data_IF_274696376887
#
_entry.id   IF_274696376887
#
_cell.length_a   1.000
_cell.length_b   1.000
_cell.length_c   1.000
_cell.angle_alpha   90.00
_cell.angle_beta   90.00
_cell.angle_gamma   90.00
#
_symmetry.space_group_name_H-M   'P 1'
#
loop_
_entity.id
_entity.type
_entity.pdbx_description
1 polymer ?
#
# COMPACT_ATOMS: atom_id res chain seq x y z
N UNK A 1 -13.73 -8.35 19.51
CA UNK A 1 -12.79 -8.90 18.77
C UNK A 1 -11.27 -8.93 19.73
N UNK A 2 -10.72 -9.80 20.19
CA UNK A 2 -9.90 -9.80 21.02
C UNK A 2 -8.86 -8.40 20.20
N UNK A 3 -7.66 -7.24 20.79
CA UNK A 3 -6.81 -6.76 20.79
C UNK A 3 -5.66 -7.17 20.07
N UNK A 4 -5.61 -7.15 18.22
CA UNK A 4 -4.21 -7.90 17.84
C UNK A 4 -3.31 -7.20 18.82
N UNK A 5 -2.13 -7.50 18.97
CA UNK A 5 -0.71 -6.80 18.60
C UNK A 5 -0.01 -6.54 17.85
N UNK A 6 -0.29 -7.20 16.35
CA UNK A 6 0.09 -7.22 15.67
C UNK A 6 -0.61 -7.24 13.99
N UNK A 7 -1.40 -6.17 13.44
CA UNK A 7 -1.66 -6.55 12.13
C UNK A 7 -0.97 -6.22 10.63
N UNK A 8 -0.62 -7.57 10.39
CA UNK A 8 0.47 -7.46 8.80
C UNK A 8 -0.72 -7.61 7.38
N UNK A 9 -1.15 -6.37 6.84
CA UNK A 9 -1.53 -6.52 5.38
C UNK A 9 -0.76 -6.58 4.46
N UNK A 10 -0.12 -7.25 3.71
CA UNK A 10 1.23 -7.90 2.80
C UNK A 10 0.85 -7.87 1.49
N UNK A 11 1.76 -7.89 0.64
CA UNK A 11 1.09 -8.05 -0.66
C UNK A 11 1.83 -9.87 -0.73
N UNK A 12 0.56 -10.73 -1.85
CA UNK A 12 0.41 -12.13 -1.52
C UNK A 12 1.89 -12.68 -1.74
N UNK A 13 3.18 -12.16 -1.98
CA UNK A 13 4.39 -13.00 -2.19
C UNK A 13 5.39 -12.84 -1.35
N UNK A 14 4.88 -11.62 -0.05
CA UNK A 14 5.34 -11.75 0.98
C UNK A 14 4.67 -12.07 2.40
N UNK A 15 3.59 -12.44 2.25
CA UNK A 15 2.59 -12.73 3.42
C UNK A 15 2.70 -14.22 4.02
N UNK A 16 3.18 -15.19 3.11
CA UNK A 16 3.77 -16.49 3.75
C UNK A 16 5.14 -16.21 4.01
N UNK A 17 5.81 -15.80 3.48
CA UNK A 17 7.21 -15.68 3.94
C UNK A 17 7.27 -15.04 4.75
N UNK A 18 6.85 -14.02 5.52
CA UNK A 18 6.58 -13.01 6.31
C UNK A 18 5.94 -13.95 8.06
N UNK A 19 5.22 -14.41 7.60
CA UNK A 19 4.30 -15.43 8.13
C UNK A 19 5.31 -16.43 8.68
N UNK A 20 6.13 -17.44 8.38
CA UNK A 20 6.13 -18.54 8.42
C UNK A 20 8.05 -17.99 9.34
N UNK A 21 8.52 -17.15 8.86
CA UNK A 21 9.20 -16.26 9.61
C UNK A 21 9.15 -15.65 11.32
N UNK A 22 7.72 -15.08 10.80
CA UNK A 22 7.18 -14.49 12.02
C UNK A 22 6.83 -15.89 13.42
N UNK A 23 6.44 -16.77 12.48
CA UNK A 23 6.15 -17.98 13.44
C UNK A 23 7.21 -18.37 13.98
N UNK A 24 8.36 -18.57 13.33
CA UNK A 24 9.15 -19.49 13.61
C UNK A 24 9.65 -18.46 14.70
N UNK A 25 10.12 -17.31 14.59
CA UNK A 25 10.58 -16.25 15.72
C UNK A 25 10.05 -16.61 16.55
N UNK A 26 8.70 -16.50 17.25
CA UNK A 26 7.98 -16.24 17.81
C UNK A 26 8.30 -17.91 18.91
N UNK A 27 7.88 -18.82 17.93
CA UNK A 27 7.97 -20.58 18.36
C UNK A 27 9.33 -20.47 19.11
N UNK A 28 10.40 -19.51 18.20
CA UNK A 28 11.94 -19.53 19.22
C UNK A 28 12.05 -19.16 20.58
N UNK A 29 11.00 -18.28 20.93
CA UNK A 29 11.49 -17.33 21.93
C UNK A 29 9.94 -17.11 22.88
N UNK A 30 9.51 -18.52 22.83
CA UNK A 30 8.07 -18.69 22.93
C UNK A 30 7.48 -17.69 24.69
N UNK A 31 8.74 -17.73 25.81
CA UNK A 31 8.58 -17.19 26.89
C UNK A 31 8.51 -15.54 27.05
N UNK A 32 8.59 -15.03 25.83
CA UNK A 32 8.30 -13.49 25.27
C UNK A 32 6.96 -13.32 24.63
N UNK A 33 6.82 -14.15 24.13
CA UNK A 33 5.44 -14.17 22.88
C UNK A 33 3.86 -15.21 23.44
N UNK A 34 4.14 -15.57 24.76
CA UNK A 34 2.96 -16.19 24.75
C UNK A 34 1.52 -16.22 24.62
N UNK A 35 1.45 -14.54 25.22
CA UNK A 35 0.25 -14.51 25.13
C UNK A 35 0.37 -12.78 23.70
N UNK A 36 0.93 -12.63 22.51
CA UNK A 36 1.55 -12.29 21.42
C UNK A 36 0.36 -12.77 20.55
N UNK A 37 -0.96 -12.03 19.98
CA UNK A 37 -1.45 -12.00 18.87
C UNK A 37 -1.38 -11.43 17.63
N UNK A 38 -1.29 -12.08 16.59
CA UNK A 38 -1.23 -11.15 15.11
C UNK A 38 -1.98 -12.01 14.21
N UNK A 39 -2.34 -10.61 13.14
CA UNK A 39 -3.08 -11.41 11.87
C UNK A 39 -2.14 -11.27 10.72
N UNK A 40 -1.73 -12.29 10.16
CA UNK A 40 -1.18 -11.82 8.63
C UNK A 40 -1.85 -11.99 7.43
N UNK A 41 -2.12 -10.89 6.75
CA UNK A 41 -3.09 -11.23 5.77
C UNK A 41 -2.69 -10.49 4.20
N UNK A 42 -3.51 -10.99 3.38
CA UNK A 42 -3.11 -10.67 1.74
C UNK A 42 -3.20 -9.66 1.57
N UNK A 43 -3.14 -8.37 0.86
CA UNK A 43 -3.64 -7.13 0.79
C UNK A 43 -4.41 -7.26 -0.57
N UNK A 44 -4.57 -8.40 -1.01
CA UNK A 44 -5.25 -8.61 -2.67
C UNK A 44 -6.93 -8.20 -2.66
N UNK A 45 -7.33 -8.89 -1.36
CA UNK A 45 -8.95 -8.90 -1.22
C UNK A 45 -9.25 -7.80 -0.99
N UNK A 46 -10.32 -6.59 -1.21
CA UNK A 46 -10.79 -5.69 -0.21
C UNK A 46 -12.10 -6.22 0.00
N UNK A 47 -12.90 -7.53 -0.50
CA UNK A 47 -14.04 -7.72 0.22
C UNK A 47 -13.73 -8.38 1.03
N UNK A 48 -12.60 -9.15 1.73
CA UNK A 48 -12.34 -9.74 3.27
C UNK A 48 -11.14 -8.77 3.71
N UNK A 49 -10.45 -8.20 3.94
CA UNK A 49 -9.70 -7.03 3.98
C UNK A 49 -10.18 -6.58 4.97
N UNK A 50 -9.21 -6.00 5.93
CA UNK A 50 -9.11 -5.84 7.73
C UNK A 50 -9.52 -4.01 7.28
N UNK A 51 -9.55 -3.97 6.18
CA UNK A 51 -9.16 -2.22 5.26
C UNK A 51 -10.92 -1.43 5.17
N UNK A 52 -12.25 -1.80 5.59
CA UNK A 52 -13.13 -1.25 5.64
C UNK A 52 -13.69 -1.68 6.91
N UNK A 53 -13.27 -2.16 7.83
CA UNK A 53 -13.21 -2.27 9.12
C UNK A 53 -12.51 -1.09 9.71
N UNK A 54 -11.21 -0.17 8.76
CA UNK A 54 -10.56 0.74 9.60
C UNK A 54 -11.14 1.67 9.60
N UNK A 55 -12.34 1.88 8.85
CA UNK A 55 -12.96 3.44 8.52
C UNK A 55 -14.07 3.69 9.83
N UNK A 56 -14.34 2.16 10.39
CA UNK A 56 -15.36 1.97 10.98
C UNK A 56 -14.95 1.99 12.51
N UNK A 57 -13.26 2.24 12.81
CA UNK A 57 -12.88 2.15 14.25
C UNK A 57 -12.98 3.48 15.10
N UNK A 58 -13.15 3.68 16.07
CA UNK A 58 -13.84 4.91 16.78
C UNK A 58 -12.54 5.22 17.85
N UNK A 59 -11.79 4.39 18.87
CA UNK A 59 -10.38 4.80 19.30
C UNK A 59 -9.51 4.29 18.71
N UNK A 60 -8.50 4.67 19.58
CA UNK A 60 -7.05 3.81 19.38
C UNK A 60 -6.74 2.89 19.81
N UNK A 61 -8.00 2.67 20.96
CA UNK A 61 -7.38 0.76 21.63
C UNK A 61 -8.34 0.18 20.92
N UNK A 62 -9.13 0.15 20.28
CA UNK A 62 -9.52 -0.52 19.34
C UNK A 62 -8.07 -1.06 18.24
N UNK A 63 -7.33 -0.22 17.90
CA UNK A 63 -6.16 -0.45 17.12
C UNK A 63 -5.08 -1.53 17.45
N UNK A 64 -4.35 -2.16 17.02
CA UNK A 64 -3.67 -3.10 16.78
C UNK A 64 -2.62 -1.71 17.22
N UNK A 65 -1.73 -3.10 18.37
CA UNK A 65 0.01 -2.10 18.68
C UNK A 65 0.84 -1.66 17.12
N UNK A 66 1.17 -2.86 16.26
CA UNK A 66 2.28 -2.19 15.37
C UNK A 66 1.02 -2.97 14.05
N UNK A 67 0.95 -1.96 12.56
CA UNK A 67 -0.15 -2.12 11.87
C UNK A 67 1.43 -2.19 10.65
N UNK A 68 1.12 -3.15 9.72
CA UNK A 68 2.14 -3.19 8.53
C UNK A 68 0.97 -2.90 7.47
N UNK A 69 1.77 -1.96 6.15
CA UNK A 69 0.56 -2.44 5.28
C UNK A 69 1.75 -2.19 4.38
N UNK A 70 1.00 -2.82 3.38
CA UNK A 70 1.97 -2.93 1.63
C UNK A 70 1.54 -1.72 1.05
N UNK A 71 0.06 -0.91 1.28
CA UNK A 71 0.36 0.43 0.08
C UNK A 71 -0.16 1.30 1.38
N UNK A 72 -1.14 2.77 0.71
CA UNK A 72 -1.28 3.40 1.12
C UNK A 72 -3.00 3.39 1.43
N UNK A 73 -3.59 2.48 1.16
CA UNK A 73 -5.20 2.10 1.51
C UNK A 73 -5.87 2.63 2.55
N UNK A 74 -6.90 2.58 3.58
CA UNK A 74 -7.53 2.81 3.94
C UNK A 74 -6.80 3.68 4.69
N UNK A 75 -5.56 3.53 5.29
CA UNK A 75 -4.73 4.22 6.39
C UNK A 75 -4.53 5.52 6.04
N UNK A 76 -4.82 5.87 4.39
CA UNK A 76 -4.37 7.40 4.07
C UNK A 76 -6.28 7.63 3.82
N UNK A 77 -6.97 7.33 3.71
CA UNK A 77 -8.43 7.91 3.85
C UNK A 77 -8.90 8.95 4.52
N UNK A 78 -9.52 9.88 4.31
CA UNK A 78 -9.48 11.34 5.51
C UNK A 78 -10.08 11.11 6.51
N UNK A 79 -11.17 10.18 6.74
CA UNK A 79 -11.36 9.79 8.25
C UNK A 79 -10.09 9.28 9.22
N UNK A 80 -9.78 8.57 8.97
CA UNK A 80 -8.93 7.57 9.35
C UNK A 80 -7.56 8.31 9.58
N UNK A 81 -7.01 9.23 8.84
CA UNK A 81 -6.09 10.45 8.68
C UNK A 81 -6.55 11.40 9.55
N UNK A 82 -7.47 11.81 10.05
CA UNK A 82 -8.12 12.81 10.64
C UNK A 82 -8.30 12.44 11.91
N UNK A 83 -8.51 11.46 12.69
CA UNK A 83 -9.09 11.10 13.60
C UNK A 83 -7.41 10.10 14.52
N UNK A 84 -6.58 9.66 13.70
CA UNK A 84 -5.70 8.86 14.14
C UNK A 84 -4.51 9.39 13.93
N UNK A 85 -3.99 9.50 12.62
CA UNK A 85 -2.53 9.93 12.06
C UNK A 85 -2.18 10.87 12.72
N UNK A 86 -2.96 12.55 12.14
CA UNK A 86 -2.67 13.75 12.20
C UNK A 86 -3.35 14.29 13.89
N UNK A 87 -3.25 13.10 14.60
CA UNK A 87 -3.70 13.38 16.18
C UNK A 87 -2.03 13.33 16.88
N UNK A 88 -1.78 12.37 16.34
CA UNK A 88 -0.44 11.89 16.54
C UNK A 88 -0.60 10.33 17.86
N UNK A 89 -1.70 9.79 17.01
CA UNK A 89 -1.77 7.96 17.35
C UNK A 89 -0.40 7.49 17.13
N UNK A 90 0.26 7.50 15.81
CA UNK A 90 1.12 6.85 15.51
C UNK A 90 2.23 7.36 15.77
N UNK A 91 3.56 6.98 15.13
CA UNK A 91 5.29 7.21 15.46
C UNK A 91 5.56 5.97 14.55
N UNK A 92 7.12 6.33 14.25
CA UNK A 92 7.54 5.72 13.42
C UNK A 92 9.03 4.91 14.34
N UNK A 93 8.92 3.72 14.04
CA UNK A 93 9.80 2.98 14.41
C UNK A 93 11.30 3.09 13.22
N UNK A 94 12.66 3.14 13.39
CA UNK A 94 13.62 3.58 11.98
C UNK A 94 14.64 2.28 12.39
N UNK A 95 14.59 1.01 12.55
CA UNK A 95 15.25 0.23 13.16
C UNK A 95 16.74 0.24 11.84
N UNK A 96 16.45 0.33 10.87
CA UNK A 96 17.57 0.70 10.00
C UNK A 96 17.44 2.10 8.70
N UNK A 97 18.92 2.12 8.71
CA UNK A 97 19.31 2.71 7.75
C UNK A 97 19.35 2.77 5.92
N UNK A 98 18.22 2.89 5.34
CA UNK A 98 17.77 3.07 4.33
C UNK A 98 18.91 3.17 3.27
N UNK A 99 19.04 1.97 2.08
CA UNK A 99 19.90 2.21 0.81
C UNK A 99 19.70 3.50 0.53
N UNK A 100 20.68 3.98 -0.80
CA UNK A 100 21.33 5.11 -1.08
C UNK A 100 20.38 5.61 -1.96
N UNK A 101 19.42 4.80 -2.56
CA UNK A 101 18.01 4.81 -3.90
C UNK A 101 16.92 5.51 -2.65
N UNK A 102 16.57 5.08 -1.95
CA UNK A 102 15.76 5.64 -1.10
C UNK A 102 15.70 6.85 -0.52
N UNK A 103 17.35 7.31 0.13
CA UNK A 103 17.57 8.35 0.91
C UNK A 103 17.85 9.44 -0.20
N UNK A 104 17.69 9.46 -1.68
CA UNK A 104 18.03 10.22 -2.25
C UNK A 104 17.00 11.08 -2.94
N UNK A 105 15.45 10.15 -2.52
CA UNK A 105 14.44 10.67 -3.00
C UNK A 105 13.97 11.12 -1.59
N UNK A 106 14.04 11.30 -0.52
CA UNK A 106 13.85 11.85 0.68
C UNK A 106 12.40 10.58 0.56
N UNK A 107 12.34 9.15 0.92
CA UNK A 107 11.43 8.37 0.69
C UNK A 107 10.74 8.17 2.61
N UNK A 108 11.06 8.99 3.61
CA UNK A 108 10.69 8.99 4.47
C UNK A 108 9.20 9.97 5.01
N UNK A 109 8.63 9.34 5.88
CA UNK A 109 7.47 10.02 6.21
C UNK A 109 8.30 11.70 6.71
N UNK A 110 8.23 12.51 6.43
CA UNK A 110 8.49 14.05 7.07
C UNK A 110 7.91 14.41 8.24
N UNK A 111 6.40 14.01 8.60
CA UNK A 111 6.26 13.66 10.13
C UNK A 111 6.14 12.63 11.02
N UNK A 112 7.11 11.49 10.40
CA UNK A 112 7.16 10.80 11.68
C UNK A 112 6.10 10.09 12.33
N UNK A 113 4.92 9.65 11.34
CA UNK A 113 4.16 8.78 11.92
C UNK A 113 4.23 7.70 11.34
N UNK A 114 4.62 7.20 10.37
CA UNK A 114 4.72 6.13 9.84
C UNK A 114 5.96 5.50 9.28
N UNK A 115 6.85 3.69 9.35
CA UNK A 115 8.06 3.50 8.36
C UNK A 115 7.78 3.15 7.54
N UNK A 116 8.58 3.63 6.78
CA UNK A 116 8.64 3.59 5.04
C UNK A 116 10.06 2.54 4.99
N UNK A 117 9.57 0.93 4.92
CA UNK A 117 10.10 -0.25 4.92
C UNK A 117 10.82 -0.32 3.36
N UNK A 118 9.85 -0.01 2.23
CA UNK A 118 10.11 -0.46 1.16
C UNK A 118 9.40 -0.03 0.19
N UNK A 119 9.60 0.00 -1.04
CA UNK A 119 8.67 0.48 -2.11
C UNK A 119 8.58 -0.44 -3.07
N UNK A 120 7.63 -0.53 -3.57
CA UNK A 120 7.11 -1.01 -5.24
C UNK A 120 7.11 0.04 -6.53
N UNK A 121 7.61 -0.32 -6.90
CA UNK A 121 7.67 0.76 -8.44
C UNK A 121 6.32 -0.21 -9.33
N UNK A 122 5.75 1.10 -9.91
CA UNK A 122 4.31 1.18 -10.96
C UNK A 122 5.44 1.06 -12.08
N UNK A 123 5.49 0.10 -12.97
CA UNK A 123 5.72 0.38 -14.59
C UNK A 123 4.73 0.10 -15.49
N UNK A 124 5.18 0.78 -16.58
CA UNK A 124 4.28 0.35 -18.05
C UNK A 124 5.29 -1.03 -18.59
N UNK A 125 4.34 -2.31 -18.51
CA UNK A 125 4.91 -2.96 -19.47
C UNK A 125 4.11 -3.07 -20.82
N UNK A 126 5.07 -3.32 -21.84
CA UNK A 126 5.24 -3.38 -23.01
C UNK A 126 4.99 -4.20 -23.99
N UNK A 127 4.06 -5.00 -24.75
CA UNK A 127 4.76 -5.80 -25.41
C UNK A 127 4.72 -5.14 -26.74
N UNK A 128 5.99 -5.49 -27.31
CA UNK A 128 6.87 -4.72 -28.15
C UNK A 128 6.48 -5.34 -29.95
N UNK A 129 5.51 -6.52 -29.31
CA UNK A 129 5.01 -6.91 -30.95
C UNK A 129 3.75 -6.29 -31.01
N UNK A 130 3.07 -6.04 -30.19
CA UNK A 130 1.62 -5.92 -30.20
C UNK A 130 1.56 -3.98 -29.95
N UNK A 131 2.68 -3.48 -29.99
CA UNK A 131 2.90 -2.24 -30.11
C UNK A 131 2.93 -1.75 -31.57
N UNK A 132 3.23 -2.58 -32.29
CA UNK A 132 3.63 -2.18 -33.66
C UNK A 132 4.47 -1.15 -34.07
N UNK A 133 3.59 -0.59 -35.33
CA UNK A 133 4.16 1.46 -35.12
C UNK A 133 4.25 2.30 -34.35
N UNK A 134 3.49 2.20 -33.32
CA UNK A 134 2.96 2.98 -32.15
C UNK A 134 4.29 3.26 -31.59
N UNK A 135 4.82 4.69 -31.52
CA UNK A 135 6.06 5.14 -30.41
C UNK A 135 5.36 4.54 -29.15
N UNK A 136 6.86 3.84 -28.42
CA UNK A 136 7.06 3.46 -27.45
C UNK A 136 6.37 4.67 -26.05
N UNK A 137 5.48 4.29 -25.02
CA UNK A 137 4.97 5.37 -24.21
C UNK A 137 6.48 5.55 -23.43
N UNK A 138 6.98 6.92 -22.64
CA UNK A 138 7.64 7.41 -21.95
C UNK A 138 6.83 7.88 -20.86
N UNK A 139 5.88 8.46 -21.10
CA UNK A 139 5.37 8.80 -19.41
C UNK A 139 3.85 8.26 -19.21
N UNK A 140 3.24 8.88 -18.21
CA UNK A 140 2.02 8.16 -18.03
C UNK A 140 0.53 8.68 -18.99
N UNK A 141 1.34 10.29 -19.28
CA UNK A 141 0.46 10.65 -19.94
C UNK A 141 0.05 10.31 -21.72
N UNK A 142 1.37 9.67 -21.90
CA UNK A 142 1.37 9.17 -23.73
C UNK A 142 0.12 7.96 -23.59
N UNK A 143 -0.24 7.10 -22.54
CA UNK A 143 -0.81 6.04 -23.12
C UNK A 143 -2.53 6.59 -22.72
N UNK A 144 -2.82 7.94 -23.15
CA UNK A 144 -4.26 8.41 -22.72
C UNK A 144 -4.36 9.17 -24.52
N UNK A 145 -3.32 8.71 -24.77
CA UNK A 145 -3.55 9.07 -26.38
C UNK A 145 -4.53 7.80 -27.03
N UNK A 146 -5.34 8.36 -28.13
CA UNK A 146 -6.36 7.57 -29.17
C UNK A 146 -5.49 6.45 -29.71
N UNK A 147 -4.21 6.60 -30.16
CA UNK A 147 -3.66 5.14 -30.16
C UNK A 147 -3.36 3.71 -29.76
N UNK A 148 -3.68 4.03 -28.06
CA UNK A 148 -3.49 3.29 -27.30
C UNK A 148 -5.01 2.89 -26.55
N UNK A 149 -6.10 3.07 -27.13
CA UNK A 149 -7.28 2.58 -27.19
C UNK A 149 -7.39 1.46 -27.34
N UNK A 150 -8.67 0.73 -25.95
CA UNK A 150 -8.39 -0.62 -26.18
C UNK A 150 -7.11 -1.60 -26.20
N UNK A 151 -6.08 -0.98 -25.64
CA UNK A 151 -4.72 -1.73 -25.63
C UNK A 151 -4.06 -1.62 -24.58
N UNK A 152 -4.73 -1.03 -23.44
CA UNK A 152 -4.12 -1.21 -22.05
C UNK A 152 -5.04 -1.87 -20.81
N UNK A 153 -4.28 -2.35 -20.55
CA UNK A 153 -4.36 -3.46 -19.52
C UNK A 153 -3.47 -3.20 -17.93
N UNK A 154 -4.91 -3.03 -16.87
CA UNK A 154 -4.75 -2.62 -15.48
C UNK A 154 -5.16 -3.47 -14.88
N UNK A 155 -5.09 -3.68 -13.58
CA UNK A 155 -5.55 -4.27 -12.59
C UNK A 155 -6.67 -3.67 -11.36
N UNK A 156 -8.38 -4.53 -11.66
CA UNK A 156 -8.95 -3.47 -11.77
C UNK A 156 -10.16 -4.69 -12.52
N UNK A 157 -11.51 -4.35 -12.20
CA UNK A 157 -12.39 -4.79 -13.21
C UNK A 157 -13.63 -3.62 -13.63
N UNK A 158 -14.91 -3.73 -13.45
CA UNK A 158 -16.05 -3.32 -13.86
C UNK A 158 -16.25 -2.14 -13.38
N UNK A 159 -16.36 -2.28 -11.98
CA UNK A 159 -16.44 -1.46 -10.52
C UNK A 159 -15.37 -1.26 -9.98
N UNK A 160 -13.91 -1.70 -10.13
CA UNK A 160 -12.96 -1.18 -8.98
C UNK A 160 -11.88 -1.01 -10.40
N UNK A 161 -10.70 -0.50 -9.75
CA UNK A 161 -9.31 0.19 -10.60
C UNK A 161 -8.82 0.23 -9.79
N UNK A 162 -7.18 -0.18 -9.56
CA UNK A 162 -6.30 -0.02 -8.49
C UNK A 162 -5.47 1.53 -8.28
N UNK A 163 -5.77 2.00 -7.45
CA UNK A 163 -5.72 3.61 -7.20
C UNK A 163 -4.38 3.97 -7.69
N UNK A 164 -3.41 3.17 -7.20
CA UNK A 164 -2.17 3.35 -7.83
C UNK A 164 -1.67 3.49 -9.10
N UNK A 165 -2.62 3.55 -10.06
CA UNK A 165 -2.32 3.66 -11.33
C UNK A 165 -2.86 5.28 -11.77
N UNK A 166 -3.73 5.39 -10.79
CA UNK A 166 -4.18 6.96 -10.62
C UNK A 166 -3.33 8.02 -10.20
N UNK A 167 -2.56 7.67 -9.30
CA UNK A 167 -1.52 8.56 -8.53
C UNK A 167 -0.49 9.69 -9.09
N UNK A 168 0.10 9.09 -10.85
CA UNK A 168 0.53 9.76 -11.31
C UNK A 168 0.11 10.87 -11.80
N UNK A 169 -1.10 10.29 -12.83
CA UNK A 169 -2.12 11.47 -13.30
C UNK A 169 -2.34 12.64 -12.56
N UNK A 170 -2.98 11.99 -10.90
CA UNK A 170 -3.53 13.09 -9.77
C UNK A 170 -2.44 13.99 -9.49
N UNK A 171 -0.87 13.53 -9.46
CA UNK A 171 0.50 13.69 -9.46
C UNK A 171 0.34 15.07 -10.16
N UNK A 172 0.64 15.12 -11.56
CA UNK A 172 0.97 15.52 -12.69
C UNK A 172 -0.32 16.67 -12.75
N UNK A 173 -1.66 16.12 -13.00
CA UNK A 173 -2.89 17.02 -13.28
C UNK A 173 -3.85 17.47 -12.54
N UNK A 174 -3.86 16.62 -11.54
CA UNK A 174 -4.88 16.88 -10.45
C UNK A 174 -5.95 16.37 -10.66
N UNK A 175 -6.79 16.34 -10.03
CA UNK A 175 -8.35 16.28 -9.53
C UNK A 175 -9.21 16.02 -11.14
N UNK A 176 -8.92 16.74 -11.55
CA UNK A 176 -9.30 17.06 -13.46
C UNK A 176 -9.02 15.62 -14.16
N UNK A 177 -7.46 15.53 -14.28
CA UNK A 177 -7.40 14.23 -14.71
C UNK A 177 -7.98 12.73 -14.46
N UNK A 178 -8.68 13.03 -13.37
CA UNK A 178 -8.89 12.19 -12.70
C UNK A 178 -10.51 11.56 -13.15
N UNK A 179 -11.37 12.93 -13.25
CA UNK A 179 -12.56 12.82 -13.84
C UNK A 179 -13.03 12.60 -15.36
N UNK A 180 -11.42 12.86 -15.82
CA UNK A 180 -11.31 12.42 -17.32
C UNK A 180 -11.52 11.54 -17.87
N UNK A 181 -10.58 10.77 -17.05
CA UNK A 181 -10.68 9.06 -16.90
C UNK A 181 -11.79 8.14 -16.83
N UNK A 182 -12.49 8.68 -15.75
CA UNK A 182 -14.10 8.43 -15.47
C UNK A 182 -15.23 8.39 -16.47
#
# INVERSE_FOLDING_TARGET
MEKLDLLAMLPCGLRNPFKDLLELHITSNESHYKSFTYLAEGNVNHELSFYPLLDMVESVDELPDIMISSDINNCFHRPFMDRFIMKGCFETYNPFTPNNYLQKVNFYDPYNNVTMLTANMLVMAVDTEKLGLRKLPETWEDILDQCFNKSITMRGDDEFFCNAVLLPFFKDHGLNAIKTMA
#
